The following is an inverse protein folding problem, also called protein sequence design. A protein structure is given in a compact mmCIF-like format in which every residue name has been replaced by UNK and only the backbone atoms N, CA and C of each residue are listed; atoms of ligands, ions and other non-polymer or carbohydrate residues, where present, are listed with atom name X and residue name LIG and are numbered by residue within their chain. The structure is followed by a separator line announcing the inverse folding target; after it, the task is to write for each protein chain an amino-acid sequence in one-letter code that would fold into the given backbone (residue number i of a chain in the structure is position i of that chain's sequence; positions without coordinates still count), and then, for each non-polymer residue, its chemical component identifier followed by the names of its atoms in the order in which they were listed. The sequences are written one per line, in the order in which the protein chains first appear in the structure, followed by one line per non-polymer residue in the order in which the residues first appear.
data_IF_063905884545
#
_entry.id   IF_063905884545
#
_cell.length_a   1.000
_cell.length_b   1.000
_cell.length_c   1.000
_cell.angle_alpha   90.00
_cell.angle_beta   90.00
_cell.angle_gamma   90.00
#
_symmetry.space_group_name_H-M   'P 1'
#
loop_
_entity.id
_entity.type
_entity.pdbx_description
1 polymer ?
#
# COMPACT_ATOMS: atom_id res chain seq x y z
N UNK A 1 -56.86 -26.36 -16.79
CA UNK A 1 -55.68 -25.53 -17.28
C UNK A 1 -55.53 -24.02 -16.02
N UNK A 2 -54.41 -24.09 -15.24
CA UNK A 2 -54.51 -22.55 -14.72
C UNK A 2 -52.92 -22.64 -14.11
N UNK A 3 -52.20 -22.53 -14.85
CA UNK A 3 -50.77 -21.98 -14.76
C UNK A 3 -51.04 -21.06 -13.91
N UNK A 4 -51.02 -21.00 -12.64
CA UNK A 4 -50.22 -20.03 -11.57
C UNK A 4 -48.67 -19.55 -11.51
N UNK A 5 -48.43 -18.93 -12.45
CA UNK A 5 -46.47 -18.70 -12.43
C UNK A 5 -46.17 -18.25 -11.32
N UNK A 6 -45.74 -18.64 -9.91
CA UNK A 6 -45.28 -18.40 -8.97
C UNK A 6 -43.90 -17.24 -9.52
N UNK A 7 -44.18 -16.03 -9.44
CA UNK A 7 -43.03 -14.76 -9.89
C UNK A 7 -42.25 -15.33 -8.96
N UNK A 8 -41.39 -16.17 -8.28
CA UNK A 8 -40.47 -15.93 -7.22
C UNK A 8 -39.73 -14.16 -7.69
N UNK A 9 -40.21 -13.52 -6.51
CA UNK A 9 -39.42 -12.22 -6.74
C UNK A 9 -38.32 -12.19 -5.99
N UNK A 10 -37.16 -12.52 -6.30
CA UNK A 10 -35.78 -12.68 -5.91
C UNK A 10 -35.76 -11.17 -6.12
N UNK A 11 -35.86 -10.31 -4.90
CA UNK A 11 -35.48 -9.29 -4.18
C UNK A 11 -33.90 -9.66 -3.70
N UNK A 12 -33.13 -9.02 -4.59
CA UNK A 12 -31.66 -9.14 -4.53
C UNK A 12 -31.20 -8.89 -3.68
N UNK A 13 -31.19 -9.23 -2.06
CA UNK A 13 -30.10 -8.76 -0.94
C UNK A 13 -29.21 -8.22 -1.07
N UNK A 14 -28.43 -7.08 -0.48
CA UNK A 14 -27.29 -6.47 -1.02
C UNK A 14 -26.26 -8.18 -0.44
N UNK A 15 -25.38 -8.41 -2.03
CA UNK A 15 -24.45 -9.02 -1.42
C UNK A 15 -23.35 -7.94 -1.14
N UNK A 16 -22.80 -8.80 0.57
CA UNK A 16 -21.95 -7.97 1.08
C UNK A 16 -20.32 -8.14 0.15
N UNK A 17 -19.60 -6.73 -0.59
CA UNK A 17 -18.80 -6.96 -1.48
C UNK A 17 -17.33 -7.00 -0.64
N UNK A 18 -16.87 -8.35 -0.53
CA UNK A 18 -15.67 -8.86 0.49
C UNK A 18 -13.59 -8.01 -0.55
N UNK A 19 -13.38 -7.76 0.19
CA UNK A 19 -12.24 -7.15 -0.13
C UNK A 19 -10.84 -8.66 0.11
N UNK A 20 -10.62 -8.85 -0.93
CA UNK A 20 -9.77 -10.06 -1.82
C UNK A 20 -8.11 -9.32 -0.58
N UNK A 21 -8.11 -10.11 0.48
CA UNK A 21 -6.65 -9.86 1.31
C UNK A 21 -6.04 -10.53 0.69
N UNK A 22 -5.70 -11.57 -0.30
CA UNK A 22 -4.82 -12.27 -0.69
C UNK A 22 -4.64 -11.58 -1.89
N UNK A 23 -5.41 -10.77 -2.69
CA UNK A 23 -4.89 -9.62 -3.73
C UNK A 23 -4.36 -8.24 -3.18
N UNK A 24 -3.99 -7.79 -1.63
CA UNK A 24 -3.42 -6.92 -0.77
C UNK A 24 -2.55 -7.12 -0.73
N UNK A 25 -2.40 -8.27 0.26
CA UNK A 25 -0.67 -9.08 0.46
C UNK A 25 -0.06 -9.18 -1.20
N UNK A 26 -0.35 -10.11 -1.99
CA UNK A 26 0.13 -9.54 -3.37
C UNK A 26 0.76 -7.90 -3.75
N UNK A 27 -0.15 -7.18 -4.10
CA UNK A 27 0.08 -5.44 -4.36
C UNK A 27 1.06 -5.17 -3.81
N UNK A 28 1.35 -5.24 -2.23
CA UNK A 28 2.03 -4.67 -1.35
C UNK A 28 3.50 -5.32 -1.58
N UNK A 29 3.36 -6.30 -2.27
CA UNK A 29 4.69 -7.32 -2.41
C UNK A 29 5.46 -7.05 -3.50
N UNK A 30 4.33 -6.70 -4.38
CA UNK A 30 5.21 -6.75 -5.99
C UNK A 30 5.61 -5.44 -6.05
N UNK A 31 4.76 -4.03 -5.75
CA UNK A 31 5.08 -2.73 -5.12
C UNK A 31 5.98 -2.57 -4.56
N UNK A 32 6.15 -3.21 -3.60
CA UNK A 32 7.58 -3.29 -2.96
C UNK A 32 9.08 -3.81 -3.68
N UNK A 33 8.75 -4.73 -3.94
CA UNK A 33 10.12 -5.78 -4.61
C UNK A 33 10.68 -4.64 -6.33
N UNK A 34 8.97 -3.81 -7.10
CA UNK A 34 9.51 -3.13 -8.27
C UNK A 34 10.00 -1.68 -7.93
N UNK A 35 9.67 -1.17 -6.77
CA UNK A 35 9.92 0.16 -6.42
C UNK A 35 11.24 0.22 -5.74
N UNK A 36 11.63 -1.20 -5.29
CA UNK A 36 13.55 -1.20 -4.46
C UNK A 36 14.61 -0.59 -5.44
N UNK A 37 14.69 -1.01 -6.85
CA UNK A 37 15.62 -0.44 -7.22
C UNK A 37 15.29 0.94 -7.70
N UNK A 38 14.25 1.75 -7.60
CA UNK A 38 13.60 2.55 -7.55
C UNK A 38 14.38 3.75 -6.60
N UNK A 39 13.65 3.09 -5.33
CA UNK A 39 14.88 3.42 -3.90
C UNK A 39 15.93 3.58 -4.03
N UNK A 40 17.08 2.42 -4.09
CA UNK A 40 18.15 2.47 -3.59
C UNK A 40 19.62 2.73 -4.60
N UNK A 41 18.84 3.16 -6.26
CA UNK A 41 19.85 2.94 -7.09
C UNK A 41 19.25 4.48 -7.90
N UNK A 42 18.17 4.41 -8.52
CA UNK A 42 17.43 5.80 -9.41
C UNK A 42 17.50 6.74 -8.41
N UNK A 43 16.82 7.06 -7.35
CA UNK A 43 16.49 8.28 -6.17
C UNK A 43 18.12 8.78 -5.71
N UNK A 44 18.62 7.86 -5.42
CA UNK A 44 20.43 8.81 -4.79
C UNK A 44 20.95 8.65 -6.25
N UNK A 45 20.90 8.63 -7.46
CA UNK A 45 21.36 8.80 -8.47
C UNK A 45 20.75 10.29 -9.22
N UNK A 46 19.26 9.88 -8.66
CA UNK A 46 18.87 11.61 -9.24
C UNK A 46 19.27 13.04 -7.73
N UNK A 47 19.42 12.23 -7.14
CA UNK A 47 19.70 13.60 -5.87
C UNK A 47 21.00 13.89 -5.98
N UNK A 48 21.97 12.82 -6.53
CA UNK A 48 23.81 13.26 -6.42
C UNK A 48 23.95 12.75 -5.14
N UNK A 49 23.44 11.81 -4.42
CA UNK A 49 23.96 11.07 -3.06
C UNK A 49 24.44 10.10 -2.58
N UNK A 50 24.84 9.41 -1.98
CA UNK A 50 25.27 8.20 -1.56
C UNK A 50 23.96 6.56 -1.19
N UNK A 51 23.97 5.95 -2.17
CA UNK A 51 23.07 4.92 -2.19
C UNK A 51 22.99 4.30 -0.42
N UNK A 52 24.03 4.71 -0.01
CA UNK A 52 24.00 3.97 1.36
C UNK A 52 23.56 4.99 2.46
N UNK A 53 23.57 6.44 2.19
CA UNK A 53 22.57 7.25 2.88
C UNK A 53 21.23 6.69 2.61
N UNK A 54 20.42 6.59 1.61
CA UNK A 54 18.72 6.24 1.57
C UNK A 54 19.11 4.69 2.61
N UNK A 55 20.02 3.99 2.24
CA UNK A 55 20.12 2.72 3.04
C UNK A 55 19.75 3.01 4.60
N UNK A 56 20.55 3.73 5.03
CA UNK A 56 20.28 4.18 6.49
C UNK A 56 18.79 4.95 6.72
N UNK A 57 18.70 5.96 6.01
CA UNK A 57 17.17 6.60 5.84
C UNK A 57 16.29 5.92 6.05
N UNK A 58 15.68 5.10 5.74
CA UNK A 58 15.08 4.23 5.67
C UNK A 58 14.72 3.06 6.68
N UNK A 59 16.50 2.82 6.83
CA UNK A 59 16.58 1.85 8.03
C UNK A 59 16.08 2.62 9.63
N UNK A 60 16.39 3.49 9.34
CA UNK A 60 15.97 4.45 10.51
C UNK A 60 14.69 4.88 11.01
N UNK A 61 13.83 4.01 10.44
CA UNK A 61 12.12 3.90 10.73
C UNK A 61 12.07 2.93 11.60
N UNK A 62 13.34 1.82 11.59
CA UNK A 62 13.15 0.61 12.71
C UNK A 62 13.87 1.13 13.73
N UNK A 63 14.82 1.16 13.30
CA UNK A 63 16.50 1.45 13.94
C UNK A 63 16.52 2.76 14.75
N UNK A 64 15.97 3.67 14.21
CA UNK A 64 16.08 4.91 15.02
C UNK A 64 16.81 5.77 14.71
N UNK A 65 17.16 7.28 14.78
CA UNK A 65 18.47 8.09 13.98
C UNK A 65 19.48 7.86 13.83
N UNK A 66 19.62 7.14 15.12
CA UNK A 66 21.19 6.77 15.18
C UNK A 66 22.01 5.91 13.96
N UNK A 67 21.15 5.47 13.18
CA UNK A 67 21.99 4.61 12.09
C UNK A 67 22.41 5.98 11.18
N UNK A 68 21.98 7.03 11.09
CA UNK A 68 22.23 7.88 10.52
C UNK A 68 23.61 8.52 10.47
N UNK A 69 24.03 8.99 11.29
CA UNK A 69 24.87 9.03 12.33
C UNK A 69 26.43 8.70 11.98
N UNK A 70 26.29 7.35 11.32
CA UNK A 70 27.17 6.00 11.48
C UNK A 70 28.10 6.44 10.02
N UNK A 71 29.15 6.44 10.13
CA UNK A 71 29.64 6.56 8.34
C UNK A 71 29.02 5.77 7.58
N UNK A 72 28.76 6.34 6.03
CA UNK A 72 28.39 5.55 4.60
C UNK A 72 29.05 4.41 4.66
N UNK A 73 29.20 3.77 4.75
CA UNK A 73 29.72 2.17 4.77
C UNK A 73 28.72 0.93 4.16
N UNK A 74 28.51 0.45 3.66
CA UNK A 74 28.00 -0.47 3.30
C UNK A 74 27.55 -1.22 4.39
N UNK A 75 26.37 -1.45 5.25
CA UNK A 75 25.95 -2.53 6.24
C UNK A 75 25.05 -3.99 5.67
N UNK A 76 25.20 -5.09 5.84
CA UNK A 76 24.52 -5.78 5.78
C UNK A 76 22.97 -5.88 6.37
N UNK A 77 23.20 -5.57 7.40
CA UNK A 77 21.89 -5.50 8.77
C UNK A 77 21.04 -3.85 8.33
N UNK A 78 21.75 -2.97 8.04
CA UNK A 78 21.21 -1.60 7.44
C UNK A 78 20.58 -1.92 6.33
N UNK A 79 20.80 -2.72 5.22
CA UNK A 79 20.24 -3.20 4.37
C UNK A 79 19.13 -3.56 3.57
N UNK A 80 19.25 -4.63 4.79
CA UNK A 80 17.87 -6.08 5.11
C UNK A 80 17.29 -5.08 5.55
N UNK A 81 17.13 -4.03 7.07
CA UNK A 81 16.32 -3.23 7.48
C UNK A 81 15.34 -2.47 6.62
N UNK A 82 16.49 -1.80 5.67
CA UNK A 82 15.40 -0.58 4.71
C UNK A 82 14.55 -1.02 3.76
N UNK A 83 15.10 -2.57 3.54
CA UNK A 83 14.25 -3.24 2.76
C UNK A 83 12.92 -3.83 3.58
N UNK A 84 12.45 -4.11 4.60
CA UNK A 84 11.68 -4.13 5.40
C UNK A 84 11.05 -3.28 5.68
N UNK A 85 11.50 -2.17 6.45
CA UNK A 85 10.92 -1.05 6.27
C UNK A 85 10.00 -0.42 4.90
N UNK A 86 10.79 -0.59 3.40
CA UNK A 86 9.85 -0.36 2.46
C UNK A 86 8.51 -1.46 2.27
N UNK A 87 8.79 -2.33 2.29
CA UNK A 87 7.96 -3.49 2.58
C UNK A 87 6.82 -3.23 3.28
N UNK A 88 7.07 -2.77 4.66
CA UNK A 88 6.02 -2.39 5.54
C UNK A 88 5.16 -1.46 4.77
N UNK A 89 5.60 -0.46 4.68
CA UNK A 89 5.04 0.79 3.93
C UNK A 89 4.23 0.32 2.50
N UNK A 90 4.51 -0.24 1.73
CA UNK A 90 3.99 -0.64 0.44
C UNK A 90 2.75 -1.73 0.76
N UNK A 91 2.79 -2.52 2.45
CA UNK A 91 1.63 -3.14 2.14
C UNK A 91 0.33 -2.09 3.36
N UNK A 92 1.05 -1.37 4.14
CA UNK A 92 0.06 0.29 4.27
C UNK A 92 -0.13 0.38 3.54
N UNK A 93 0.16 0.87 2.64
CA UNK A 93 -0.43 1.44 1.18
C UNK A 93 -1.51 0.52 0.35
N UNK A 94 -0.88 -0.62 0.33
CA UNK A 94 -1.91 -1.41 -0.44
C UNK A 94 -3.45 -1.49 0.29
N UNK A 95 -3.42 -1.93 1.57
CA UNK A 95 -4.04 -1.86 2.48
C UNK A 95 -5.05 -0.94 2.33
N UNK A 96 -4.35 0.53 2.70
CA UNK A 96 -5.47 1.55 2.49
C UNK A 96 -6.30 1.84 1.44
N UNK A 97 -5.62 1.40 0.03
CA UNK A 97 -5.95 1.66 -1.21
C UNK A 97 -6.73 0.76 -1.54
N UNK A 98 -6.67 -0.85 -1.28
CA UNK A 98 -7.98 -1.55 -0.96
C UNK A 98 -9.04 -1.21 -0.38
N UNK A 99 -9.01 -0.78 1.07
CA UNK A 99 -10.09 -0.37 1.80
C UNK A 99 -10.97 1.07 1.22
N UNK A 100 -10.55 1.94 0.44
CA UNK A 100 -11.08 2.64 -0.50
C UNK A 100 -11.45 2.64 -1.63
N UNK A 101 -10.46 1.99 -2.82
CA UNK A 101 -10.97 2.50 -3.74
C UNK A 101 -11.39 0.91 -4.50
N UNK A 102 -11.79 0.05 -3.65
CA UNK A 102 -12.37 -1.37 -4.06
C UNK A 102 -13.63 -1.24 -5.23
N UNK A 103 -13.03 -1.75 -5.94
CA UNK A 103 -13.73 -2.07 -7.97
C UNK A 103 -13.98 -1.03 -8.55
N UNK A 104 -13.24 0.19 -8.66
CA UNK A 104 -13.13 1.22 -9.39
C UNK A 104 -12.45 1.36 -10.51
N UNK A 105 -12.10 0.11 -10.73
CA UNK A 105 -11.00 0.01 -12.08
C UNK A 105 -9.70 0.57 -11.55
N UNK A 106 -8.86 -0.12 -12.84
CA UNK A 106 -7.32 0.35 -12.94
C UNK A 106 -6.72 1.61 -13.09
N UNK A 107 -7.82 2.38 -13.95
CA UNK A 107 -7.10 3.53 -13.81
C UNK A 107 -7.96 5.00 -12.58
N UNK A 108 -8.73 4.48 -11.88
CA UNK A 108 -9.13 5.04 -10.58
C UNK A 108 -8.30 4.15 -9.57
N UNK A 109 -7.56 2.44 -9.72
CA UNK A 109 -6.65 2.25 -8.69
C UNK A 109 -5.68 3.35 -9.06
N UNK A 110 -5.00 3.32 -9.86
CA UNK A 110 -3.53 4.14 -10.24
C UNK A 110 -3.79 5.07 -9.52
N UNK A 111 -5.21 6.06 -10.19
CA UNK A 111 -4.91 7.96 -9.82
C UNK A 111 -5.30 7.91 -8.07
N UNK A 112 -6.22 7.33 -7.69
CA UNK A 112 -6.59 7.70 -6.67
C UNK A 112 -5.52 6.67 -5.37
N UNK A 113 -4.73 5.64 -6.11
CA UNK A 113 -3.27 5.21 -5.19
C UNK A 113 -2.29 6.13 -5.31
N UNK A 114 -2.11 7.03 -6.44
CA UNK A 114 -1.24 8.49 -6.56
C UNK A 114 -1.69 9.42 -5.30
N UNK A 115 -2.59 9.49 -5.31
CA UNK A 115 -3.40 10.70 -4.83
C UNK A 115 -3.00 10.03 -3.14
N UNK A 116 -3.58 8.78 -2.94
CA UNK A 116 -3.29 8.57 -1.42
C UNK A 116 -1.73 8.34 -0.81
N UNK A 117 -0.91 7.85 -1.87
CA UNK A 117 0.36 8.13 -1.94
C UNK A 117 0.83 9.78 -1.64
N UNK A 118 0.23 10.64 -2.34
CA UNK A 118 0.93 12.01 -1.71
C UNK A 118 0.08 12.32 -0.71
N UNK A 119 -1.07 12.45 -0.21
CA UNK A 119 -1.56 12.22 0.97
C UNK A 119 -0.30 11.71 2.25
N UNK A 120 0.17 10.65 2.04
CA UNK A 120 1.22 9.89 3.06
C UNK A 120 2.28 10.65 2.95
N UNK A 121 2.74 10.97 2.06
CA UNK A 121 3.67 12.09 1.80
C UNK A 121 3.68 12.94 2.84
N UNK A 122 2.69 13.56 2.45
CA UNK A 122 2.19 14.99 3.66
C UNK A 122 1.75 14.65 4.45
N UNK A 123 1.67 14.07 5.40
CA UNK A 123 1.21 12.94 6.96
C UNK A 123 2.41 13.01 7.36
N UNK A 124 3.42 12.30 6.51
CA UNK A 124 4.94 12.51 7.40
C UNK A 124 5.98 13.36 7.17
N UNK A 125 5.74 14.26 6.06
CA UNK A 125 6.75 15.30 6.32
C UNK A 125 6.05 16.35 7.37
N UNK A 126 4.78 16.83 7.40
CA UNK A 126 4.09 17.57 8.15
C UNK A 126 3.80 17.00 9.48
N UNK A 127 3.51 15.30 10.22
CA UNK A 127 3.34 14.70 11.51
C UNK A 127 4.37 14.10 11.77
N UNK A 128 5.29 13.45 11.15
CA UNK A 128 6.06 12.61 11.13
C UNK A 128 7.28 13.28 11.76
N UNK A 129 7.87 14.61 10.99
CA UNK A 129 9.05 15.61 11.05
C UNK A 129 8.80 16.05 12.61
N UNK A 130 7.85 16.57 13.07
CA UNK A 130 7.74 16.70 14.23
C UNK A 130 7.98 15.65 15.47
N UNK A 131 7.68 14.40 15.60
CA UNK A 131 8.44 13.27 16.39
C UNK A 131 10.21 13.04 15.61
N UNK A 132 10.52 13.39 14.38
CA UNK A 132 11.45 12.87 13.85
C UNK A 132 11.94 13.59 12.86
N UNK A 133 12.73 14.60 13.61
CA UNK A 133 13.57 15.90 12.65
C UNK A 133 13.79 15.63 11.89
N UNK A 134 14.96 14.12 11.81
CA UNK A 134 15.88 13.81 10.21
C UNK A 134 15.04 13.35 9.14
N UNK A 135 13.45 13.28 9.29
CA UNK A 135 12.70 13.12 8.60
C UNK A 135 12.61 14.43 7.09
N UNK A 136 13.24 15.47 7.83
CA UNK A 136 13.00 16.80 6.98
C UNK A 136 13.89 16.46 5.67
N UNK A 137 15.16 15.56 5.78
CA UNK A 137 16.06 15.04 4.22
C UNK A 137 14.75 14.68 3.32
N UNK A 138 13.84 13.86 3.50
CA UNK A 138 12.81 13.42 2.74
C UNK A 138 11.98 14.69 2.60
N UNK A 139 11.93 15.85 2.51
CA UNK A 139 11.16 16.81 2.08
C UNK A 139 11.73 17.34 0.51
N UNK A 140 11.11 16.82 -0.20
CA UNK A 140 11.40 17.55 -1.94
C UNK A 140 10.32 16.76 -2.46
N UNK A 141 10.27 17.76 -4.01
CA UNK A 141 9.44 16.97 -5.09
C UNK A 141 10.10 15.88 -5.75
N UNK A 142 11.17 15.32 -4.76
CA UNK A 142 11.58 13.92 -5.44
C UNK A 142 10.82 12.81 -5.10
N UNK A 143 10.76 13.14 -3.17
CA UNK A 143 10.05 11.86 -2.52
C UNK A 143 8.34 12.39 -2.40
N UNK A 144 8.37 12.84 -3.01
CA UNK A 144 6.56 13.52 -3.32
C UNK A 144 6.31 12.65 -4.33
N UNK A 145 6.95 12.92 -5.90
CA UNK A 145 7.17 11.93 -6.89
C UNK A 145 7.56 10.19 -6.62
N UNK A 146 7.96 10.28 -5.78
CA UNK A 146 8.03 8.70 -5.28
C UNK A 146 6.83 8.04 -4.33
N UNK A 147 6.45 8.85 -3.56
CA UNK A 147 5.68 8.38 -3.11
C UNK A 147 4.13 8.06 -3.38
N UNK A 148 4.06 9.68 -4.64
CA UNK A 148 2.86 9.09 -5.39
C UNK A 148 3.15 7.81 -6.56
N UNK A 149 3.98 7.55 -6.96
CA UNK A 149 4.40 6.65 -7.90
C UNK A 149 4.20 4.64 -7.08
N UNK A 150 4.33 5.26 -5.89
CA UNK A 150 4.62 4.20 -4.69
C UNK A 150 3.11 3.47 -4.53
N UNK A 151 2.26 4.72 -4.35
CA UNK A 151 0.86 4.55 -4.22
C UNK A 151 0.18 4.35 -5.64
N UNK A 152 0.30 4.98 -6.54
CA UNK A 152 -0.15 4.20 -8.05
C UNK A 152 0.16 2.60 -8.22
N UNK A 153 1.22 2.41 -7.71
CA UNK A 153 2.09 1.34 -8.43
C UNK A 153 1.03 0.12 -7.12
N UNK A 154 0.98 0.62 -6.20
CA UNK A 154 -0.15 -0.38 -5.19
C UNK A 154 -1.68 -0.53 -5.72
N UNK A 155 -2.23 0.82 -6.38
CA UNK A 155 -3.17 0.58 -6.67
C UNK A 155 -3.52 -0.22 -8.08
N UNK A 156 -2.32 -0.41 -8.97
CA UNK A 156 -2.93 -0.72 -10.02
C UNK A 156 -2.29 -2.17 -9.96
N UNK A 157 -1.41 -2.64 -8.67
CA UNK A 157 -1.49 -4.30 -8.50
C UNK A 157 -2.57 -4.79 -8.16
N UNK A 158 -3.15 -4.03 -6.86
CA UNK A 158 -4.51 -4.27 -6.21
C UNK A 158 -5.36 -4.37 -6.89
N UNK A 159 -5.92 -3.46 -8.44
CA UNK A 159 -7.02 -3.66 -8.74
C UNK A 159 -7.07 -5.01 -10.36
N UNK A 160 -5.44 -4.99 -10.35
CA UNK A 160 -4.95 -6.67 -11.46
C UNK A 160 -4.94 -7.47 -10.70
N UNK A 161 -4.82 -7.59 -9.74
CA UNK A 161 -5.15 -9.14 -8.81
C UNK A 161 -6.27 -9.46 -7.96
N UNK A 162 -7.33 -8.14 -7.81
CA UNK A 162 -8.83 -8.86 -7.21
C UNK A 162 -9.22 -9.64 -8.05
N UNK A 163 -9.95 -10.79 -7.53
CA UNK A 163 -10.93 -11.52 -7.62
C UNK A 163 -12.31 -11.28 -7.75
N UNK A 164 -13.42 -11.10 -7.96
CA UNK A 164 -14.70 -10.92 -7.52
C UNK A 164 -14.91 -11.93 -7.10
N UNK A 165 -15.14 -11.74 -5.93
CA UNK A 165 -16.09 -12.36 -4.56
C UNK A 165 -17.37 -12.02 -4.54
N UNK A 166 -18.69 -12.80 -4.27
CA UNK A 166 -19.68 -12.29 -3.74
C UNK A 166 -19.86 -13.34 -2.23
N UNK A 167 -20.62 -12.59 -1.80
CA UNK A 167 -21.25 -13.28 -0.50
C UNK A 167 -22.55 -13.63 -0.31
N UNK A 168 -22.78 -14.88 -0.57
CA UNK A 168 -24.12 -15.46 -1.06
C UNK A 168 -24.94 -15.45 0.18
N UNK A 169 -25.97 -14.59 0.20
CA UNK A 169 -27.49 -14.21 1.09
C UNK A 169 -27.31 -15.94 1.73
N UNK A 170 -27.67 -16.99 1.71
CA UNK A 170 -27.36 -18.60 2.13
C UNK A 170 -26.42 -18.52 3.36
N UNK A 171 -25.21 -18.28 2.39
CA UNK A 171 -24.17 -18.38 3.59
C UNK A 171 -23.52 -17.27 5.11
N UNK A 172 -23.95 -15.99 4.56
CA UNK A 172 -24.58 -15.02 5.62
C UNK A 172 -25.94 -15.46 6.71
N UNK A 173 -26.67 -15.97 6.57
CA UNK A 173 -27.56 -16.34 7.38
C UNK A 173 -27.09 -17.93 8.25
N UNK A 174 -26.45 -18.59 7.65
CA UNK A 174 -25.81 -19.85 8.53
C UNK A 174 -24.44 -18.94 9.55
N UNK A 175 -23.61 -18.58 9.52
CA UNK A 175 -22.47 -17.44 10.23
C UNK A 175 -23.34 -16.82 11.34
N UNK A 176 -24.23 -16.32 11.14
CA UNK A 176 -24.83 -15.91 12.20
C UNK A 176 -25.83 -16.86 13.31
N UNK A 177 -26.15 -17.77 13.06
CA UNK A 177 -27.26 -18.93 13.67
C UNK A 177 -26.22 -20.00 14.62
N UNK A 178 -24.79 -19.60 14.34
CA UNK A 178 -23.70 -20.46 14.91
C UNK A 178 -22.74 -19.83 15.88
N UNK A 179 -23.56 -18.60 16.17
CA UNK A 179 -22.95 -17.33 17.09
C UNK A 179 -23.93 -17.43 18.33
N UNK A 180 -25.28 -18.03 18.47
CA UNK A 180 -26.00 -18.21 19.26
C UNK A 180 -25.97 -19.89 20.04
#
# INVERSE_FOLDING_TARGET
MSLLSTHQNITSEPTKLLVDWSAVLWSGITTAALSLPILFFALPGLLGIDTNNIIQYWSAMLLGAQVITVPSDFSVVLFFTAIISHLAIALVLSTVIASIFHRFGILVGITGGALVGLAYYFINIYSMTYFFNWMYFLEGPVFMLFNMLLGGMAGFFYESLEIEQWEDPKDYNSSMSLNY
#
